data_IF_542327351565
#
_entry.id   IF_542327351565
#
_cell.length_a   1.000
_cell.length_b   1.000
_cell.length_c   1.000
_cell.angle_alpha   90.00
_cell.angle_beta   90.00
_cell.angle_gamma   90.00
#
_symmetry.space_group_name_H-M   'P 1'
#
loop_
_entity.id
_entity.type
_entity.pdbx_description
1 polymer ?
#
# COMPACT_ATOMS: atom_id res chain seq x y z
N UNK A 1 4.03 -2.22 -9.37
CA UNK A 1 3.55 -1.99 -8.30
C UNK A 1 4.58 -3.37 -7.86
N UNK A 2 4.93 -4.16 -8.68
CA UNK A 2 5.86 -5.33 -7.15
C UNK A 2 7.28 -4.66 -6.99
N UNK A 3 7.70 -4.02 -8.03
CA UNK A 3 9.00 -3.04 -7.86
C UNK A 3 8.94 -2.40 -6.50
N UNK A 4 7.90 -1.49 -6.36
CA UNK A 4 7.77 -0.51 -5.14
C UNK A 4 7.66 -1.13 -4.16
N UNK A 5 6.67 -2.55 -4.07
CA UNK A 5 7.02 -3.52 -2.32
C UNK A 5 8.30 -4.15 -2.12
N UNK A 6 8.78 -4.50 -3.70
CA UNK A 6 10.25 -4.77 -3.79
C UNK A 6 11.40 -3.93 -3.16
N UNK A 7 11.58 -2.57 -3.02
CA UNK A 7 11.70 -1.61 -2.66
C UNK A 7 11.82 -1.95 -1.56
N UNK A 8 10.04 -1.65 -0.88
CA UNK A 8 10.06 -1.40 0.34
C UNK A 8 10.16 -2.27 1.26
N UNK A 9 10.34 -3.12 1.20
CA UNK A 9 11.01 -4.54 1.29
C UNK A 9 12.67 -4.46 1.83
N UNK A 10 13.18 -3.70 1.15
CA UNK A 10 14.54 -3.96 0.87
C UNK A 10 15.25 -3.06 1.67
N UNK A 11 14.23 -1.40 1.56
CA UNK A 11 14.68 -0.61 2.34
C UNK A 11 13.88 -0.38 3.80
N UNK A 12 13.34 -1.95 4.52
CA UNK A 12 12.56 -1.45 5.88
C UNK A 12 11.61 -0.53 5.74
N UNK A 13 10.42 -0.39 4.93
CA UNK A 13 9.36 0.93 4.25
C UNK A 13 8.28 0.39 4.76
N UNK A 14 7.68 0.17 5.74
CA UNK A 14 6.47 -0.67 6.24
C UNK A 14 5.36 0.20 5.14
N UNK A 15 5.30 1.17 4.87
CA UNK A 15 3.88 1.57 4.42
C UNK A 15 4.62 2.60 3.52
N UNK A 16 3.23 2.58 2.34
CA UNK A 16 3.87 3.16 1.14
C UNK A 16 2.49 4.05 0.51
N UNK A 17 2.55 4.85 -0.29
CA UNK A 17 1.28 5.57 -0.82
C UNK A 17 1.21 5.36 -2.61
N UNK A 18 0.16 4.48 -3.05
CA UNK A 18 -0.03 4.37 -4.52
C UNK A 18 -1.00 5.01 -4.66
N UNK A 19 -0.51 6.20 -5.42
CA UNK A 19 -1.37 6.70 -6.20
C UNK A 19 -1.46 6.38 -7.35
N UNK A 20 -2.93 5.67 -7.90
CA UNK A 20 -3.88 5.45 -9.01
C UNK A 20 -4.29 6.97 -9.75
N UNK A 21 -4.88 7.83 -9.25
CA UNK A 21 -4.93 9.13 -10.23
C UNK A 21 -6.87 8.80 -10.23
N UNK A 22 -6.62 9.68 -10.63
CA UNK A 22 -8.88 9.72 -10.64
C UNK A 22 -8.99 9.05 -11.76
N UNK A 23 -8.13 9.60 -13.32
CA UNK A 23 -8.32 9.09 -14.31
C UNK A 23 -9.45 8.14 -15.23
N UNK A 24 -9.47 7.62 -15.80
CA UNK A 24 -11.31 6.78 -16.43
C UNK A 24 -11.47 5.25 -15.06
N UNK A 25 -10.61 5.34 -13.86
CA UNK A 25 -11.09 4.79 -12.60
C UNK A 25 -10.54 3.48 -13.01
N UNK A 26 -10.07 2.60 -14.12
CA UNK A 26 -9.38 1.44 -14.17
C UNK A 26 -8.23 0.99 -13.28
N UNK A 27 -7.49 1.73 -12.76
CA UNK A 27 -6.48 1.49 -11.51
C UNK A 27 -7.56 1.82 -10.72
N UNK A 28 -7.97 2.66 -9.85
CA UNK A 28 -8.98 2.57 -9.05
C UNK A 28 -9.51 1.15 -8.38
N UNK A 29 -10.01 0.57 -9.82
CA UNK A 29 -10.58 -0.64 -9.19
C UNK A 29 -9.47 -2.18 -8.96
N UNK A 30 -8.56 -1.74 -10.26
CA UNK A 30 -7.55 -3.00 -10.61
C UNK A 30 -6.69 -3.02 -9.62
N UNK A 31 -5.82 -1.66 -9.08
CA UNK A 31 -4.65 -1.41 -8.19
C UNK A 31 -5.22 -2.44 -6.12
N UNK A 32 -6.13 -1.87 -6.13
CA UNK A 32 -7.20 -2.56 -4.78
C UNK A 32 -7.03 -4.51 -5.14
N UNK A 33 -7.34 -4.85 -6.68
CA UNK A 33 -7.34 -6.50 -6.62
C UNK A 33 -5.79 -6.83 -6.50
N UNK A 34 -4.90 -6.17 -7.45
CA UNK A 34 -3.39 -6.31 -7.51
C UNK A 34 -3.02 -6.47 -5.75
N UNK A 35 -3.06 -6.06 -4.88
CA UNK A 35 -2.76 -5.55 -3.57
C UNK A 35 -3.33 -6.79 -2.80
N UNK A 36 -4.63 -6.96 -2.72
CA UNK A 36 -4.83 -8.09 -2.39
C UNK A 36 -4.62 -9.78 -2.80
N UNK A 37 -3.91 -9.62 -3.51
CA UNK A 37 -2.89 -11.04 -4.26
C UNK A 37 -1.52 -10.82 -4.09
N UNK A 38 -0.92 -10.00 -3.46
CA UNK A 38 0.16 -9.74 -3.00
C UNK A 38 0.71 -10.64 -2.37
N UNK A 39 1.95 -11.38 -1.88
CA UNK A 39 1.66 -11.76 -0.52
C UNK A 39 2.53 -10.96 0.61
N UNK A 40 2.99 -9.82 0.00
CA UNK A 40 3.72 -9.17 1.32
C UNK A 40 3.06 -7.98 1.59
N UNK A 41 1.83 -7.94 1.45
CA UNK A 41 0.88 -6.95 1.38
C UNK A 41 0.18 -7.39 2.50
N UNK A 42 -0.09 -6.75 3.79
CA UNK A 42 -0.66 -7.20 4.93
C UNK A 42 -2.18 -6.47 4.55
N UNK A 43 -2.47 -5.30 4.69
CA UNK A 43 -3.56 -4.48 4.24
C UNK A 43 -3.57 -3.40 3.38
N UNK A 44 -4.29 -2.75 2.72
CA UNK A 44 -4.59 -1.12 2.46
C UNK A 44 -6.17 -0.51 2.38
N UNK A 45 -5.68 0.78 2.93
CA UNK A 45 -7.01 1.43 2.84
C UNK A 45 -6.95 2.97 2.08
N UNK A 46 -7.82 2.82 1.58
CA UNK A 46 -8.31 4.95 0.62
C UNK A 46 -7.37 5.56 1.80
N UNK A 47 -6.32 6.21 0.98
CA UNK A 47 -5.43 7.73 1.44
C UNK A 47 -6.70 8.50 2.18
N UNK A 48 -6.06 9.10 3.17
CA UNK A 48 -6.55 10.55 3.86
C UNK A 48 -6.78 11.49 2.27
N UNK A 49 -7.19 12.94 2.53
CA UNK A 49 -7.15 13.67 1.66
C UNK A 49 -5.46 14.30 1.60
N UNK A 50 -4.87 14.50 2.44
CA UNK A 50 -3.56 14.86 2.46
C UNK A 50 -2.26 14.08 1.36
N UNK A 51 -2.89 12.47 1.41
CA UNK A 51 -2.16 11.51 0.59
C UNK A 51 -2.47 11.42 -0.90
N UNK A 52 -3.86 12.07 -1.42
CA UNK A 52 -4.46 12.39 -2.05
C UNK A 52 -5.82 11.52 -2.01
N UNK A 53 -6.57 11.03 -1.20
CA UNK A 53 -7.73 10.95 -1.09
C UNK A 53 -8.51 9.82 -1.86
N UNK A 54 -9.63 10.12 -2.57
CA UNK A 54 -9.94 8.87 -3.54
C UNK A 54 -9.17 8.61 -4.50
N UNK A 55 -7.87 8.94 -4.69
CA UNK A 55 -7.07 8.91 -5.87
C UNK A 55 -5.88 7.94 -5.47
N UNK A 56 -6.21 7.71 -4.54
CA UNK A 56 -4.75 6.76 -3.42
C UNK A 56 -4.63 5.82 -2.45
N UNK A 57 -4.11 5.03 -2.27
CA UNK A 57 -4.43 4.22 -1.39
C UNK A 57 -2.78 4.00 -0.44
N UNK A 58 -2.87 3.91 0.52
CA UNK A 58 -2.27 3.50 1.69
C UNK A 58 -1.94 2.11 2.01
N UNK A 59 -0.43 1.86 1.75
CA UNK A 59 -0.42 0.47 1.82
C UNK A 59 0.59 -0.43 2.61
N UNK A 60 -0.04 -1.54 3.92
CA UNK A 60 1.07 -1.59 5.01
C UNK A 60 1.64 -3.03 3.94
N UNK A 61 2.82 -3.26 3.98
CA UNK A 61 3.41 -4.16 3.26
C UNK A 61 4.56 -4.66 4.49
N UNK A 62 4.18 -6.17 4.49
CA UNK A 62 5.30 -6.97 5.34
C UNK A 62 6.35 -6.96 4.88
N UNK A 63 7.41 -5.84 6.26
CA UNK A 63 8.49 -6.07 6.32
C UNK A 63 9.70 -7.09 7.35
N UNK A 64 10.60 -7.69 7.14
CA UNK A 64 11.32 -8.68 7.98
C UNK A 64 11.68 -7.46 9.43
N UNK A 65 11.61 -7.81 10.48
CA UNK A 65 11.59 -7.09 11.53
C UNK A 65 10.05 -6.36 11.95
N UNK A 66 9.07 -6.57 12.02
CA UNK A 66 7.80 -5.84 12.18
C UNK A 66 7.56 -7.44 13.25
N UNK A 67 7.85 -6.27 14.98
CA UNK A 67 7.00 -6.57 15.98
C UNK A 67 6.32 -5.54 16.11
N UNK A 68 4.45 -6.18 16.05
CA UNK A 68 3.42 -5.25 16.55
C UNK A 68 3.87 -4.71 17.79
N UNK A 69 3.75 -3.20 18.26
CA UNK A 69 3.85 -2.66 19.49
C UNK A 69 2.64 -3.32 20.41
N UNK A 70 3.24 -3.96 21.73
CA UNK A 70 2.69 -4.27 22.79
C UNK A 70 1.45 -3.26 23.23
N UNK A 71 0.06 -3.93 23.18
CA UNK A 71 -0.54 -2.59 22.89
C UNK A 71 -1.04 -2.80 25.23
N UNK A 72 -1.10 -1.87 25.75
CA UNK A 72 -0.74 -1.95 27.07
C UNK A 72 -2.46 -2.60 27.29
#
# INVERSE_FOLDING_TARGET
>A
LGALIAACRREHVFCACVMHGHGKHILKQQTPLWLAQHPHVMAFHQAPKEYGGDAALLVLIEVEEWLPPELP
#
